data_IF_934963673705
#
_entry.id   IF_934963673705
#
_cell.length_a   1.000
_cell.length_b   1.000
_cell.length_c   1.000
_cell.angle_alpha   90.00
_cell.angle_beta   90.00
_cell.angle_gamma   90.00
#
_symmetry.space_group_name_H-M   'P 1'
#
loop_
_entity.id
_entity.type
_entity.pdbx_description
1 polymer ?
#
# COMPACT_ATOMS: atom_id res chain seq x y z
N UNK A 1 -27.28 -11.18 30.34
CA UNK A 1 -26.07 -11.05 30.08
C UNK A 1 -25.66 -9.96 31.22
N UNK A 2 -24.29 -9.67 31.17
CA UNK A 2 -23.85 -8.52 32.09
C UNK A 2 -22.76 -8.08 31.02
N UNK A 3 -22.56 -6.83 30.73
CA UNK A 3 -21.31 -6.37 29.80
C UNK A 3 -19.87 -6.84 30.35
N UNK A 4 -18.73 -6.79 29.57
CA UNK A 4 -17.69 -6.69 30.03
C UNK A 4 -17.32 -5.38 30.43
N UNK A 5 -16.25 -4.97 31.66
CA UNK A 5 -15.73 -4.07 32.63
C UNK A 5 -15.44 -2.90 31.27
N UNK A 6 -14.26 -3.77 30.48
CA UNK A 6 -13.74 -2.80 29.47
C UNK A 6 -14.56 -2.02 28.50
N UNK A 7 -15.95 -2.34 28.31
CA UNK A 7 -17.19 -1.77 27.38
C UNK A 7 -16.66 -0.14 27.69
N UNK A 8 -17.03 0.35 29.23
CA UNK A 8 -16.66 1.57 29.41
C UNK A 8 -15.48 2.47 28.95
N UNK A 9 -14.00 1.70 28.58
CA UNK A 9 -12.85 1.43 28.29
C UNK A 9 -13.49 2.34 26.81
N UNK A 10 -14.22 1.09 26.52
CA UNK A 10 -14.26 1.30 24.45
C UNK A 10 -15.19 2.48 24.41
N UNK A 11 -16.19 2.88 25.32
CA UNK A 11 -17.20 4.24 25.30
C UNK A 11 -16.25 5.60 25.18
N UNK A 12 -15.23 5.57 26.44
CA UNK A 12 -14.50 6.69 26.57
C UNK A 12 -13.24 6.73 25.05
N UNK A 13 -12.97 5.78 24.24
CA UNK A 13 -12.05 5.59 23.25
C UNK A 13 -12.84 6.12 21.93
N UNK A 14 -14.52 5.56 21.78
CA UNK A 14 -15.26 5.72 20.26
C UNK A 14 -15.24 6.99 19.96
N UNK A 15 -15.29 8.06 20.75
CA UNK A 15 -15.74 9.34 20.19
C UNK A 15 -14.42 9.77 19.33
N UNK A 16 -13.36 9.34 19.76
CA UNK A 16 -11.83 9.55 19.10
C UNK A 16 -12.05 8.66 17.84
N UNK A 17 -11.77 7.47 17.93
CA UNK A 17 -12.43 6.47 16.26
C UNK A 17 -13.22 7.40 15.32
N UNK A 18 -14.45 7.43 16.02
CA UNK A 18 -15.77 8.08 14.75
C UNK A 18 -14.77 9.13 14.39
N UNK A 19 -14.23 10.31 14.71
CA UNK A 19 -13.44 11.66 14.63
C UNK A 19 -12.32 11.07 13.29
N UNK A 20 -11.42 10.03 13.97
CA UNK A 20 -10.41 9.63 13.12
C UNK A 20 -11.29 9.03 11.88
N UNK A 21 -12.43 8.18 11.78
CA UNK A 21 -13.34 7.48 10.63
C UNK A 21 -13.40 8.58 9.72
N UNK A 22 -14.61 9.92 10.77
CA UNK A 22 -14.94 10.88 9.71
C UNK A 22 -13.90 11.57 8.71
N UNK A 23 -12.63 11.13 9.25
CA UNK A 23 -11.22 12.23 8.75
C UNK A 23 -10.77 11.22 7.05
N UNK A 24 -11.50 9.91 7.71
CA UNK A 24 -10.98 9.23 6.63
C UNK A 24 -11.68 8.78 5.50
N UNK A 25 -12.62 8.95 5.44
CA UNK A 25 -13.94 9.35 4.57
C UNK A 25 -13.92 10.64 4.28
N UNK A 26 -13.46 11.38 4.66
CA UNK A 26 -13.31 13.05 3.99
C UNK A 26 -12.23 12.43 2.67
N UNK A 27 -11.18 11.53 3.10
CA UNK A 27 -10.25 11.14 1.75
C UNK A 27 -10.60 10.06 0.76
N UNK A 28 -11.81 9.62 0.95
CA UNK A 28 -11.99 8.49 0.36
C UNK A 28 -12.20 7.28 0.51
N UNK A 29 -11.89 6.67 2.15
CA UNK A 29 -11.57 5.91 2.39
C UNK A 29 -13.07 5.48 3.55
N UNK A 30 -13.78 4.48 2.93
CA UNK A 30 -15.16 4.12 3.64
C UNK A 30 -15.02 3.41 5.17
N UNK A 31 -13.72 2.49 5.22
CA UNK A 31 -13.93 1.76 6.74
C UNK A 31 -12.60 1.67 7.04
N UNK A 32 -12.05 2.61 8.37
CA UNK A 32 -10.73 2.38 8.78
C UNK A 32 -10.50 1.52 9.20
N UNK A 33 -11.13 -0.01 10.08
CA UNK A 33 -10.73 -1.51 10.11
C UNK A 33 -11.03 -2.20 8.99
N UNK A 34 -11.38 -1.79 7.66
CA UNK A 34 -10.99 -2.84 6.88
C UNK A 34 -10.04 -2.47 5.52
N UNK A 35 -9.40 -3.36 5.40
CA UNK A 35 -8.23 -2.86 4.17
C UNK A 35 -7.46 -2.20 4.60
N UNK A 36 -6.86 -2.35 5.85
CA UNK A 36 -5.99 -1.43 6.08
C UNK A 36 -6.17 0.06 6.29
N UNK A 37 -7.69 0.74 6.35
CA UNK A 37 -7.89 2.20 5.89
C UNK A 37 -7.50 3.01 6.50
N UNK A 38 -7.46 2.82 8.32
CA UNK A 38 -6.59 3.35 9.11
C UNK A 38 -5.38 3.58 9.17
N UNK A 39 -4.62 2.79 8.29
CA UNK A 39 -3.23 2.62 8.24
C UNK A 39 -3.13 3.65 6.30
N UNK A 40 -3.90 3.60 5.34
CA UNK A 40 -3.97 4.18 4.18
C UNK A 40 -3.71 5.95 4.27
N UNK A 41 -4.72 6.21 5.65
CA UNK A 41 -4.96 7.34 5.75
C UNK A 41 -3.89 8.38 6.16
N UNK A 42 -2.96 7.59 7.14
CA UNK A 42 -1.64 7.76 7.52
C UNK A 42 -0.55 8.32 6.27
N UNK A 43 -1.06 7.45 5.02
CA UNK A 43 0.19 7.84 3.98
C UNK A 43 -0.56 8.80 3.55
N UNK A 44 -1.77 8.59 2.90
CA UNK A 44 -2.58 9.67 2.11
C UNK A 44 -2.18 11.04 2.34
N UNK A 45 -2.08 11.24 4.06
CA UNK A 45 -2.02 13.06 4.64
C UNK A 45 -0.21 13.18 5.10
N UNK A 46 0.29 12.49 4.67
CA UNK A 46 1.86 12.84 4.75
C UNK A 46 2.23 13.06 3.39
N UNK A 47 1.96 12.38 2.30
CA UNK A 47 2.70 12.38 0.63
C UNK A 47 1.50 13.66 0.21
N UNK A 48 0.16 13.77 0.64
CA UNK A 48 -0.55 14.70 -0.10
C UNK A 48 -1.25 13.93 -1.47
N UNK A 49 -1.54 12.57 -1.52
CA UNK A 49 -1.67 11.73 -2.51
C UNK A 49 -3.38 11.82 -2.29
N UNK A 50 -4.04 11.60 -3.26
CA UNK A 50 -5.59 11.51 -3.27
C UNK A 50 -6.07 10.16 -3.64
N UNK A 51 -6.77 8.96 -3.43
CA UNK A 51 -7.18 7.75 -3.89
C UNK A 51 -7.91 7.69 -4.74
N UNK A 52 -7.50 6.76 -5.82
CA UNK A 52 -8.30 7.06 -6.93
C UNK A 52 -9.64 5.70 -7.00
N UNK A 53 -10.98 6.07 -7.44
CA UNK A 53 -11.89 5.11 -7.51
C UNK A 53 -11.97 4.10 -7.87
N UNK A 54 -11.89 2.96 -7.97
CA UNK A 54 -12.40 1.45 -8.18
C UNK A 54 -10.93 0.49 -7.92
N UNK A 55 -11.20 -0.92 -8.37
CA UNK A 55 -10.44 -1.81 -8.13
C UNK A 55 -9.58 -2.07 -9.11
N UNK A 56 -9.51 -1.73 -10.39
CA UNK A 56 -9.13 -1.53 -11.67
C UNK A 56 -8.01 -0.14 -11.88
N UNK A 57 -6.86 -0.62 -11.51
CA UNK A 57 -6.10 0.89 -11.79
C UNK A 57 -4.89 0.88 -10.78
N UNK A 58 -4.75 2.14 -10.46
CA UNK A 58 -3.68 2.76 -10.13
C UNK A 58 -4.36 3.21 -9.03
N UNK A 59 -3.42 3.37 -7.61
CA UNK A 59 -3.94 2.92 -6.34
C UNK A 59 -4.68 4.76 -5.64
N UNK A 60 -3.73 5.77 -6.11
CA UNK A 60 -3.66 7.21 -6.24
C UNK A 60 -3.11 7.85 -6.89
N UNK A 61 -3.18 9.05 -6.72
CA UNK A 61 -3.13 10.66 -7.51
C UNK A 61 -2.36 11.39 -6.75
N UNK A 62 -1.05 12.32 -7.42
CA UNK A 62 -1.21 13.77 -6.47
C UNK A 62 -1.73 14.57 -7.44
N UNK A 63 -1.45 16.19 -6.79
CA UNK A 63 -1.82 17.22 -7.17
C UNK A 63 -1.65 17.44 -8.44
N UNK A 64 -0.93 17.17 -9.02
CA UNK A 64 -0.58 17.16 -10.73
C UNK A 64 -0.99 16.27 -11.70
N UNK A 65 -2.05 15.39 -11.63
CA UNK A 65 -2.40 14.15 -11.45
C UNK A 65 -1.50 12.95 -11.94
N UNK A 66 -0.03 13.16 -11.55
CA UNK A 66 0.73 11.73 -11.62
C UNK A 66 0.19 10.77 -10.52
N UNK A 67 0.20 8.96 -11.52
CA UNK A 67 -0.57 8.38 -10.94
C UNK A 67 0.59 7.63 -10.44
N UNK A 68 -0.22 6.86 -9.37
CA UNK A 68 0.94 5.67 -8.07
C UNK A 68 0.55 4.49 -8.43
N UNK A 69 1.71 3.49 -7.49
CA UNK A 69 0.93 2.10 -6.79
C UNK A 69 1.29 2.26 -6.11
N UNK A 70 0.26 2.50 -5.22
CA UNK A 70 0.42 1.95 -3.41
C UNK A 70 0.35 0.38 -2.88
N UNK A 71 1.52 0.43 -2.32
CA UNK A 71 2.10 -0.95 -1.47
C UNK A 71 2.09 -0.65 0.22
N UNK A 72 2.10 -1.76 1.04
CA UNK A 72 2.37 -1.47 2.67
C UNK A 72 2.41 -2.78 2.94
N UNK A 73 3.54 -2.39 3.79
CA UNK A 73 3.71 -3.80 4.67
C UNK A 73 3.73 -4.15 6.39
N UNK A 74 3.47 -4.75 7.13
CA UNK A 74 3.59 -4.87 8.32
C UNK A 74 4.81 -5.70 8.88
N UNK A 75 5.46 -5.00 9.35
CA UNK A 75 6.98 -5.39 9.90
C UNK A 75 7.10 -6.62 10.60
N UNK A 76 6.28 -6.77 11.43
CA UNK A 76 5.78 -7.58 12.81
C UNK A 76 5.35 -8.95 12.14
N UNK A 77 4.31 -8.90 10.36
CA UNK A 77 3.95 -10.13 9.85
C UNK A 77 4.93 -10.31 8.73
N UNK A 78 5.35 -9.57 8.23
CA UNK A 78 6.37 -10.01 7.04
C UNK A 78 7.30 -9.00 6.30
N UNK A 79 8.20 -9.51 5.94
CA UNK A 79 9.42 -8.71 5.17
C UNK A 79 9.48 -8.50 3.82
N UNK A 80 8.25 -8.54 3.18
CA UNK A 80 8.65 -8.03 1.48
C UNK A 80 6.69 -7.96 1.44
N UNK A 81 6.64 -7.42 0.53
CA UNK A 81 5.55 -6.20 -0.25
C UNK A 81 4.86 -7.43 -1.13
N UNK A 82 3.75 -7.81 -1.02
CA UNK A 82 2.95 -8.30 -2.06
C UNK A 82 2.73 -7.83 -3.57
N UNK A 83 2.44 -8.15 -5.01
CA UNK A 83 2.24 -7.22 -5.77
C UNK A 83 1.14 -7.91 -6.32
N UNK A 84 0.23 -8.45 -7.63
CA UNK A 84 -0.73 -8.82 -8.10
C UNK A 84 -0.90 -10.77 -8.13
N UNK A 85 -1.89 -11.35 -7.78
CA UNK A 85 -2.52 -12.39 -8.32
C UNK A 85 -2.08 -12.73 -9.42
N UNK A 86 -2.40 -12.41 -10.23
CA UNK A 86 -2.15 -12.80 -11.83
C UNK A 86 -1.43 -11.32 -12.14
N UNK A 87 0.50 -12.08 -12.56
CA UNK A 87 1.19 -11.06 -12.42
C UNK A 87 0.86 -11.80 -14.17
N UNK A 88 1.18 -10.66 -14.87
CA UNK A 88 1.07 -11.17 -16.82
C UNK A 88 1.54 -10.00 -17.79
N UNK A 89 2.49 -10.34 -18.69
CA UNK A 89 2.62 -8.74 -19.59
C UNK A 89 1.73 -7.48 -19.02
N UNK A 90 0.23 -7.45 -19.66
CA UNK A 90 -0.35 -6.08 -19.30
C UNK A 90 -0.42 -5.60 -18.21
N UNK A 91 0.01 -6.46 -17.20
CA UNK A 91 -0.08 -5.61 -15.69
C UNK A 91 1.37 -5.10 -15.36
N UNK A 92 2.40 -6.03 -15.92
CA UNK A 92 3.91 -5.50 -15.81
C UNK A 92 3.72 -4.02 -17.11
N UNK A 93 2.96 -3.81 -17.76
CA UNK A 93 3.28 -2.66 -19.13
C UNK A 93 2.68 -1.43 -18.15
N UNK A 94 1.92 -2.04 -17.47
CA UNK A 94 0.99 -0.97 -16.45
C UNK A 94 1.78 -0.25 -15.53
N UNK A 95 2.33 -1.18 -14.99
CA UNK A 95 3.30 -1.43 -13.73
C UNK A 95 4.71 -0.10 -14.41
N UNK A 96 4.98 0.01 -15.31
CA UNK A 96 5.92 0.84 -15.78
C UNK A 96 6.13 1.97 -16.21
N UNK A 97 4.67 2.34 -16.01
CA UNK A 97 4.15 3.49 -16.42
C UNK A 97 3.79 4.75 -14.83
N UNK A 98 4.01 3.99 -13.73
CA UNK A 98 4.12 5.08 -12.59
C UNK A 98 5.08 4.30 -11.79
N UNK A 99 5.15 5.55 -11.07
CA UNK A 99 6.24 5.42 -9.46
C UNK A 99 5.36 4.41 -8.43
N UNK A 100 5.37 3.90 -7.87
CA UNK A 100 5.44 3.12 -6.53
C UNK A 100 5.70 3.81 -4.96
N UNK A 101 5.05 3.61 -3.90
CA UNK A 101 5.29 4.03 -2.84
C UNK A 101 4.79 2.76 -2.23
N UNK A 102 5.44 2.87 -1.09
CA UNK A 102 5.90 1.45 -0.35
C UNK A 102 5.86 2.21 1.36
N UNK A 103 4.80 1.68 1.66
CA UNK A 103 4.89 2.22 2.93
C UNK A 103 5.03 1.21 4.66
N UNK A 104 5.40 1.37 5.26
CA UNK A 104 6.36 0.37 6.09
C UNK A 104 5.20 0.73 7.56
N UNK A 105 5.22 -0.27 8.46
CA UNK A 105 4.27 -0.43 9.52
C UNK A 105 4.84 -1.50 10.93
N UNK A 106 5.14 -0.86 11.58
CA UNK A 106 5.16 -1.94 12.88
C UNK A 106 3.55 -2.03 13.64
N UNK A 107 2.67 -3.03 13.28
CA UNK A 107 1.02 -2.77 13.70
C UNK A 107 0.69 -1.56 12.94
N UNK A 108 0.15 -0.71 13.59
CA UNK A 108 -0.49 0.32 13.27
C UNK A 108 0.02 1.71 12.95
N UNK A 109 1.25 2.03 13.50
CA UNK A 109 2.35 2.74 13.19
C UNK A 109 3.00 2.74 12.18
N UNK A 110 2.85 3.72 11.16
CA UNK A 110 3.78 4.34 10.11
C UNK A 110 5.36 4.43 11.05
N UNK A 111 6.34 3.53 10.16
CA UNK A 111 7.60 4.12 10.21
C UNK A 111 8.09 4.83 9.46
N UNK A 112 7.79 4.61 7.95
CA UNK A 112 8.48 5.31 6.59
C UNK A 112 7.51 4.88 5.27
N UNK A 113 7.88 5.79 4.73
CA UNK A 113 7.52 5.63 3.38
C UNK A 113 8.52 6.05 2.18
N UNK A 114 8.82 5.20 1.53
CA UNK A 114 9.35 5.02 0.19
C UNK A 114 8.94 5.29 -1.29
N UNK A 115 9.43 5.93 -2.34
CA UNK A 115 9.28 6.11 -3.62
C UNK A 115 10.00 5.29 -4.58
N UNK A 116 9.76 4.48 -5.48
CA UNK A 116 10.33 3.85 -5.92
C UNK A 116 10.33 4.12 -7.40
N UNK A 117 10.83 4.54 -8.54
CA UNK A 117 10.66 5.12 -10.40
C UNK A 117 9.90 3.38 -10.73
N UNK A 118 9.66 3.01 -12.32
CA UNK A 118 9.86 2.40 -13.04
C UNK A 118 11.13 1.91 -13.26
N UNK A 119 12.28 2.84 -13.20
CA UNK A 119 13.71 2.15 -13.47
C UNK A 119 14.39 1.41 -12.09
N UNK A 120 13.60 1.76 -10.83
CA UNK A 120 14.25 1.16 -10.02
C UNK A 120 13.35 -0.24 -9.74
N UNK A 121 12.58 -0.47 -10.56
CA UNK A 121 11.44 -1.67 -10.39
C UNK A 121 12.23 -2.60 -11.33
N UNK A 122 12.76 -1.75 -12.62
CA UNK A 122 12.57 -3.09 -13.78
C UNK A 122 13.71 -3.92 -13.60
N UNK A 123 14.30 -4.50 -12.69
CA UNK A 123 14.48 -5.38 -12.62
C UNK A 123 14.02 -6.49 -12.01
N UNK A 124 12.58 -6.01 -11.28
CA UNK A 124 11.70 -7.11 -10.75
C UNK A 124 10.56 -7.29 -12.21
N UNK A 125 10.39 -6.29 -12.95
CA UNK A 125 9.34 -6.56 -14.21
C UNK A 125 10.10 -7.42 -15.16
N UNK A 126 11.88 -7.34 -15.71
CA UNK A 126 12.42 -8.31 -16.43
C UNK A 126 12.35 -9.67 -16.03
N UNK A 127 12.49 -9.92 -14.65
CA UNK A 127 12.25 -11.13 -14.22
C UNK A 127 11.09 -12.08 -13.91
N UNK A 128 10.22 -11.29 -13.86
CA UNK A 128 8.80 -11.50 -13.82
C UNK A 128 8.23 -11.61 -15.42
N UNK A 129 8.49 -11.19 -16.39
CA UNK A 129 8.13 -11.37 -18.13
C UNK A 129 8.98 -12.35 -18.59
N UNK A 130 10.39 -12.70 -17.84
CA UNK A 130 11.29 -13.99 -18.01
C UNK A 130 10.62 -15.26 -18.02
N UNK A 131 10.13 -15.24 -16.61
CA UNK A 131 9.56 -16.21 -16.12
C UNK A 131 7.96 -16.30 -16.66
N UNK A 132 7.68 -15.24 -16.77
CA UNK A 132 5.87 -15.39 -17.14
C UNK A 132 6.17 -16.33 -18.34
N UNK A 133 7.12 -16.12 -19.48
CA UNK A 133 7.46 -16.70 -20.89
C UNK A 133 8.31 -18.05 -20.79
N UNK A 134 8.95 -18.65 -19.74
CA UNK A 134 9.48 -19.69 -19.90
C UNK A 134 8.12 -20.52 -18.94
N UNK A 135 7.39 -19.94 -18.10
CA UNK A 135 6.19 -20.65 -17.87
C UNK A 135 5.40 -21.09 -18.59
N UNK A 136 5.66 -20.62 -20.29
CA UNK A 136 4.72 -21.26 -21.53
C UNK A 136 3.24 -20.06 -21.33
N UNK A 137 3.59 -19.00 -20.73
CA UNK A 137 2.27 -18.18 -20.74
C UNK A 137 1.46 -17.85 -19.13
N UNK A 138 2.14 -18.76 -18.11
CA UNK A 138 1.55 -18.83 -16.94
C UNK A 138 1.43 -17.68 -16.19
N UNK A 139 0.37 -16.98 -15.72
CA UNK A 139 0.14 -15.80 -14.60
C UNK A 139 0.97 -16.50 -13.27
N UNK A 140 1.68 -15.58 -13.01
CA UNK A 140 2.88 -15.46 -11.89
C UNK A 140 1.83 -15.07 -10.21
N UNK A 141 1.72 -16.10 -9.34
CA UNK A 141 1.07 -16.02 -8.35
C UNK A 141 1.65 -14.89 -7.18
N UNK A 142 1.02 -13.69 -7.06
CA UNK A 142 1.81 -12.85 -6.04
C UNK A 142 3.42 -12.85 -5.92
N UNK A 143 4.41 -12.69 -6.98
CA UNK A 143 5.28 -12.46 -6.62
C UNK A 143 5.54 -11.40 -5.80
N UNK A 144 7.16 -11.55 -4.86
CA UNK A 144 7.02 -10.81 -3.78
C UNK A 144 8.08 -10.14 -3.87
N UNK A 145 8.34 -8.72 -3.69
CA UNK A 145 9.37 -7.50 -3.61
C UNK A 145 10.10 -7.49 -1.86
N UNK A 146 11.28 -7.88 -1.61
CA UNK A 146 11.42 -7.45 -0.39
C UNK A 146 11.77 -6.24 -0.14
N UNK A 147 11.46 -5.90 1.41
CA UNK A 147 11.54 -4.52 2.22
C UNK A 147 13.12 -4.03 2.03
N UNK A 148 13.86 -5.00 1.85
CA UNK A 148 15.65 -4.68 1.65
C UNK A 148 15.58 -4.14 0.80
N UNK A 149 15.16 -5.00 -0.12
CA UNK A 149 14.94 -4.28 -1.94
C UNK A 149 14.66 -2.60 -1.77
N UNK A 150 13.41 -2.51 -1.64
CA UNK A 150 12.72 -0.58 -1.06
C UNK A 150 13.50 0.09 -0.27
N UNK A 151 14.06 -0.52 0.56
CA UNK A 151 15.19 0.33 1.36
C UNK A 151 16.28 0.61 0.52
N UNK A 152 16.88 -0.12 -0.30
CA UNK A 152 18.31 0.33 -0.72
C UNK A 152 18.31 0.75 -2.00
N UNK A 153 17.12 0.76 -2.81
CA UNK A 153 16.84 1.34 -3.90
C UNK A 153 16.00 2.32 -4.19
N UNK A 154 14.86 2.64 -2.84
CA UNK A 154 13.97 4.05 -2.91
C UNK A 154 14.66 5.02 -2.66
N UNK A 155 13.84 6.09 -2.89
CA UNK A 155 14.06 7.51 -1.94
C UNK A 155 13.39 7.76 -0.91
N UNK A 156 13.87 7.97 0.20
CA UNK A 156 13.10 8.48 1.77
C UNK A 156 12.18 9.10 1.34
N UNK A 157 10.63 9.02 1.80
CA UNK A 157 9.44 10.20 1.44
C UNK A 157 9.55 10.56 3.19
N UNK A 158 9.84 9.60 4.34
CA UNK A 158 9.36 9.83 5.47
C UNK A 158 9.53 8.94 6.46
N UNK A 159 9.80 9.34 7.59
CA UNK A 159 10.74 8.34 8.71
C UNK A 159 10.29 9.09 10.01
N UNK A 160 9.57 8.11 11.02
CA UNK A 160 9.49 8.05 12.41
C UNK A 160 11.06 8.01 13.00
#
# INVERSE_FOLDING_TARGET
MNFHPDKKVLDELFPYIQRYQELASKHGIDDIFQDNGGKLLQVLLITGLEVLPGREGNDAKDSNGNEYELKSVNIKLTKSFSTHHHINPSIIEKYRQVDWIFAIYSSINLLSIYQLTPTDLEFYYDKWERQWTDSGGKDINNPKIPLTYVRKYGSLIYET
#
